data_IF_218711722380
#
_entry.id   IF_218711722380
#
_cell.length_a   1.000
_cell.length_b   1.000
_cell.length_c   1.000
_cell.angle_alpha   90.00
_cell.angle_beta   90.00
_cell.angle_gamma   90.00
#
_symmetry.space_group_name_H-M   'P 1'
#
loop_
_entity.id
_entity.type
_entity.pdbx_description
1 polymer ?
#
# COMPACT_ATOMS: atom_id res chain seq x y z
N UNK A 1 1.44 -20.74 -13.36
CA UNK A 1 1.14 -19.17 -13.27
C UNK A 1 2.53 -18.31 -12.84
N UNK A 2 3.41 -18.03 -12.95
CA UNK A 2 4.47 -17.08 -12.90
C UNK A 2 4.50 -15.92 -11.61
N UNK A 3 5.16 -15.68 -11.24
CA UNK A 3 4.68 -14.77 -9.59
C UNK A 3 5.82 -13.57 -9.72
N UNK A 4 5.57 -12.51 -10.15
CA UNK A 4 7.04 -11.43 -9.90
C UNK A 4 6.42 -10.17 -8.90
N UNK A 5 7.53 -9.73 -8.49
CA UNK A 5 7.43 -9.17 -6.96
C UNK A 5 8.12 -7.44 -7.44
N UNK A 6 7.28 -6.78 -6.72
CA UNK A 6 7.67 -5.07 -7.03
C UNK A 6 7.62 -4.58 -5.58
N UNK A 7 8.91 -3.96 -5.24
CA UNK A 7 9.19 -3.68 -4.13
C UNK A 7 9.52 -2.06 -4.43
N UNK A 8 8.90 -0.98 -3.84
CA UNK A 8 8.91 0.45 -3.72
C UNK A 8 10.22 0.81 -2.90
N UNK A 9 11.25 1.32 -3.29
CA UNK A 9 12.41 1.78 -2.40
C UNK A 9 12.12 3.61 -2.18
N UNK A 10 12.69 3.34 -0.94
CA UNK A 10 12.98 5.37 -0.93
C UNK A 10 13.60 5.47 0.40
N UNK A 11 14.82 5.69 0.70
CA UNK A 11 15.81 6.02 1.71
C UNK A 11 15.90 4.68 2.51
N UNK A 12 15.93 3.37 1.78
CA UNK A 12 15.74 2.26 2.77
C UNK A 12 16.24 1.04 2.15
N UNK A 13 17.42 1.43 1.26
CA UNK A 13 18.83 0.23 0.42
C UNK A 13 18.57 -0.97 1.31
N UNK A 14 18.28 -1.19 2.98
CA UNK A 14 19.12 -1.76 3.62
C UNK A 14 18.34 -3.11 3.80
N UNK A 15 17.02 -2.90 4.27
CA UNK A 15 15.93 -3.33 4.23
C UNK A 15 15.59 -3.90 3.25
N UNK A 16 15.37 -3.13 1.77
CA UNK A 16 15.37 -3.42 0.20
C UNK A 16 16.13 -5.08 0.10
N UNK A 17 17.31 -5.17 0.35
CA UNK A 17 18.24 -5.55 0.11
C UNK A 17 17.83 -7.04 1.05
N UNK A 18 17.65 -6.77 2.39
CA UNK A 18 17.82 -7.94 3.41
C UNK A 18 16.25 -8.83 2.60
N UNK A 19 15.49 -7.97 2.37
CA UNK A 19 14.07 -8.38 1.91
C UNK A 19 14.34 -9.15 0.64
N UNK A 20 14.90 -8.86 -0.34
CA UNK A 20 15.40 -9.39 -1.79
C UNK A 20 16.13 -10.94 -1.26
N UNK A 21 16.90 -10.88 -0.02
CA UNK A 21 18.03 -12.11 0.24
C UNK A 21 17.00 -12.81 0.50
N UNK A 22 15.94 -12.86 1.56
CA UNK A 22 14.89 -13.56 2.00
C UNK A 22 13.81 -14.36 1.32
N UNK A 23 13.76 -13.58 -0.56
CA UNK A 23 12.94 -14.29 -1.11
C UNK A 23 13.40 -14.78 -2.30
N UNK A 24 14.80 -14.46 -2.78
CA UNK A 24 15.60 -14.44 -4.26
C UNK A 24 15.17 -16.03 -4.53
N UNK A 25 15.57 -17.10 -3.64
CA UNK A 25 15.55 -18.42 -4.20
C UNK A 25 14.52 -18.79 -4.06
N UNK A 26 13.68 -18.18 -4.04
CA UNK A 26 11.90 -19.05 -4.43
C UNK A 26 11.80 -19.22 -5.69
N UNK A 27 11.41 -20.82 -5.67
CA UNK A 27 11.28 -21.15 -7.37
C UNK A 27 10.34 -20.41 -8.04
N UNK A 28 9.05 -19.74 -6.85
CA UNK A 28 7.89 -20.01 -7.97
C UNK A 28 7.78 -17.93 -8.13
N UNK A 29 9.51 -17.35 -7.84
CA UNK A 29 9.26 -16.17 -8.10
C UNK A 29 10.06 -16.23 -8.90
N UNK A 30 9.77 -15.53 -10.56
CA UNK A 30 10.60 -15.14 -11.70
C UNK A 30 10.97 -14.12 -12.12
N UNK A 31 10.61 -12.97 -11.28
CA UNK A 31 11.00 -11.49 -11.04
C UNK A 31 11.04 -10.67 -9.74
N UNK A 32 11.83 -9.95 -9.66
CA UNK A 32 12.20 -9.18 -8.74
C UNK A 32 12.31 -7.59 -8.83
N UNK A 33 11.20 -6.80 -9.04
CA UNK A 33 11.56 -5.35 -9.94
C UNK A 33 11.38 -4.32 -8.52
N UNK A 34 12.82 -3.66 -8.29
CA UNK A 34 12.80 -2.99 -7.13
C UNK A 34 12.94 -1.35 -8.11
N UNK A 35 11.75 -0.41 -7.15
CA UNK A 35 11.64 0.68 -8.18
C UNK A 35 12.22 1.61 -7.35
N UNK A 36 13.64 2.48 -7.33
CA UNK A 36 14.28 3.45 -6.86
C UNK A 36 13.45 4.53 -6.64
N UNK A 37 12.48 5.28 -5.75
CA UNK A 37 11.60 5.76 -5.90
C UNK A 37 11.74 7.75 -5.84
N UNK A 38 13.58 7.93 -6.47
CA UNK A 38 14.65 8.77 -6.22
C UNK A 38 15.17 8.80 -4.24
N UNK A 39 15.57 8.22 -4.21
CA UNK A 39 16.34 8.40 -2.91
C UNK A 39 17.20 9.55 -3.03
N UNK A 40 17.39 10.06 -2.03
CA UNK A 40 18.87 10.78 -1.55
C UNK A 40 20.24 10.70 -0.73
N UNK A 41 19.77 9.27 -0.09
CA UNK A 41 20.78 8.79 0.52
C UNK A 41 21.77 7.64 -0.56
N UNK A 42 22.39 6.93 0.00
CA UNK A 42 23.11 5.46 -0.76
C UNK A 42 22.66 4.35 -1.97
N UNK A 43 21.07 4.43 -1.49
CA UNK A 43 20.37 3.42 -1.91
C UNK A 43 20.26 3.10 -3.29
N UNK A 44 20.61 4.13 -4.48
CA UNK A 44 20.56 3.79 -5.80
C UNK A 44 21.92 2.97 -6.01
N UNK A 45 22.94 3.38 -5.22
CA UNK A 45 24.17 2.98 -5.96
C UNK A 45 24.11 1.51 -4.71
N UNK A 46 23.62 0.96 -3.91
CA UNK A 46 23.89 0.21 -2.90
C UNK A 46 23.07 -1.17 -3.71
N UNK A 47 22.07 -0.59 -4.37
CA UNK A 47 20.55 -1.45 -4.62
C UNK A 47 21.54 -1.88 -5.95
N UNK A 48 21.94 -1.09 -6.81
CA UNK A 48 22.56 -1.73 -8.38
C UNK A 48 23.46 -2.45 -8.15
N UNK A 49 24.17 -2.60 -7.06
CA UNK A 49 25.61 -4.15 -6.48
C UNK A 49 24.81 -5.40 -6.81
N UNK A 50 23.38 -5.66 -6.53
CA UNK A 50 23.00 -6.94 -6.58
C UNK A 50 23.06 -7.53 -7.92
N UNK A 51 23.41 -8.77 -7.61
CA UNK A 51 24.03 -9.20 -9.15
C UNK A 51 23.19 -10.53 -8.80
N UNK A 52 21.58 -10.76 -9.06
CA UNK A 52 21.15 -11.22 -9.21
C UNK A 52 20.38 -11.46 -10.46
N UNK A 53 20.18 -12.45 -11.36
CA UNK A 53 19.20 -12.53 -12.44
C UNK A 53 17.67 -12.19 -12.84
N UNK A 54 17.01 -12.28 -11.59
CA UNK A 54 16.04 -12.48 -11.39
C UNK A 54 15.52 -10.77 -10.88
N UNK A 55 16.44 -9.82 -10.68
CA UNK A 55 16.51 -8.60 -9.87
C UNK A 55 16.63 -7.43 -10.96
N UNK A 56 15.80 -6.46 -11.42
CA UNK A 56 15.33 -5.62 -11.84
C UNK A 56 15.77 -4.13 -10.80
N UNK A 57 16.70 -3.48 -10.61
CA UNK A 57 16.79 -2.19 -10.48
C UNK A 57 15.84 -1.04 -11.33
N UNK A 58 15.32 0.15 -10.77
CA UNK A 58 14.94 1.10 -11.87
C UNK A 58 14.47 2.08 -10.87
N UNK A 59 15.86 2.82 -11.62
CA UNK A 59 15.83 4.30 -11.14
C UNK A 59 15.02 4.92 -11.72
N UNK A 60 13.85 5.81 -10.71
CA UNK A 60 12.31 6.50 -10.74
C UNK A 60 13.38 8.11 -10.78
N UNK A 61 13.23 8.60 -11.74
CA UNK A 61 13.60 10.17 -11.58
C UNK A 61 13.10 11.47 -11.13
N UNK A 62 11.64 11.11 -10.78
CA UNK A 62 10.93 11.79 -9.67
C UNK A 62 10.60 11.13 -8.62
N UNK A 63 10.22 11.21 -7.20
CA UNK A 63 9.38 10.68 -6.44
C UNK A 63 8.03 11.57 -6.34
N UNK A 64 7.24 10.45 -7.49
CA UNK A 64 6.10 10.58 -8.12
C UNK A 64 4.89 9.65 -6.62
N UNK A 65 5.56 8.78 -5.48
CA UNK A 65 4.48 8.55 -4.79
C UNK A 65 4.20 6.85 -4.84
N UNK A 66 3.71 6.02 -4.05
CA UNK A 66 3.71 4.72 -3.87
C UNK A 66 2.70 4.05 -4.73
N UNK A 67 1.92 4.68 -4.86
CA UNK A 67 1.16 4.03 -6.10
C UNK A 67 1.80 3.95 -7.75
N UNK A 68 2.25 5.12 -7.86
CA UNK A 68 3.29 5.35 -8.84
C UNK A 68 3.96 4.52 -9.35
N UNK A 69 5.35 4.20 -8.25
CA UNK A 69 6.08 3.52 -8.04
C UNK A 69 5.77 2.05 -8.43
N UNK A 70 4.24 1.70 -7.50
CA UNK A 70 3.93 0.03 -8.33
C UNK A 70 3.54 0.33 -9.77
N UNK A 71 3.06 1.09 -10.30
CA UNK A 71 3.04 1.33 -11.81
C UNK A 71 3.97 0.93 -12.51
N UNK A 72 5.19 1.57 -12.15
CA UNK A 72 6.37 1.56 -12.87
C UNK A 72 6.90 0.18 -13.03
N UNK A 73 6.78 -0.55 -12.01
CA UNK A 73 7.12 -2.18 -11.69
C UNK A 73 6.24 -2.80 -12.24
N UNK A 74 5.06 -3.07 -13.11
CA UNK A 74 3.93 -3.25 -13.35
C UNK A 74 3.85 -3.35 -14.76
N UNK A 75 4.46 -1.34 -15.55
CA UNK A 75 4.19 -1.62 -16.92
C UNK A 75 5.50 -2.27 -17.31
N UNK A 76 6.51 -2.02 -16.41
CA UNK A 76 8.42 -2.81 -16.43
C UNK A 76 7.91 -4.24 -17.18
N UNK A 77 6.88 -5.19 -16.71
CA UNK A 77 6.83 -6.55 -16.71
C UNK A 77 6.14 -6.28 -17.70
N UNK A 78 4.73 -5.73 -18.05
CA UNK A 78 3.96 -6.10 -19.08
C UNK A 78 4.53 -5.74 -20.34
N UNK A 79 5.18 -4.48 -20.30
CA UNK A 79 6.11 -4.35 -21.49
C UNK A 79 7.47 -5.18 -22.21
N UNK A 80 7.85 -6.12 -21.11
CA UNK A 80 8.25 -7.31 -21.24
C UNK A 80 7.61 -8.41 -21.41
N UNK A 81 6.80 -8.11 -21.90
CA UNK A 81 5.87 -9.96 -21.68
C UNK A 81 5.38 -10.62 -20.53
N UNK A 82 5.94 -9.68 -19.47
CA UNK A 82 5.80 -11.18 -18.27
C UNK A 82 3.98 -10.81 -17.97
N UNK A 83 3.36 -11.97 -18.04
CA UNK A 83 2.82 -11.66 -17.46
C UNK A 83 1.95 -12.63 -16.31
N UNK A 84 1.26 -12.76 -15.58
CA UNK A 84 0.73 -13.44 -14.36
C UNK A 84 0.23 -12.71 -13.09
N UNK A 85 0.83 -12.85 -12.02
CA UNK A 85 0.74 -12.40 -10.66
C UNK A 85 1.86 -11.29 -10.40
N UNK A 86 1.64 -10.12 -9.95
CA UNK A 86 2.32 -9.17 -9.25
C UNK A 86 2.37 -9.36 -7.58
N UNK A 87 3.15 -9.29 -7.15
CA UNK A 87 2.67 -9.25 -5.53
C UNK A 87 3.96 -8.09 -5.40
N UNK A 88 3.13 -7.21 -4.22
CA UNK A 88 3.73 -6.01 -4.14
C UNK A 88 3.94 -6.22 -2.51
N UNK A 89 4.96 -5.49 -2.01
CA UNK A 89 5.66 -6.07 -0.50
C UNK A 89 6.39 -4.88 0.16
N UNK A 90 5.86 -4.09 1.16
CA UNK A 90 6.80 -3.29 1.59
C UNK A 90 8.33 -4.51 2.16
N UNK A 91 9.12 -3.61 2.74
CA UNK A 91 10.31 -4.00 2.68
C UNK A 91 10.86 -4.93 4.11
N UNK A 92 9.51 -3.65 4.94
CA UNK A 92 9.88 -4.39 6.46
C UNK A 92 8.25 -5.55 6.61
N UNK A 93 7.80 -6.72 5.72
CA UNK A 93 7.08 -7.51 5.88
C UNK A 93 7.74 -9.01 5.89
N UNK A 94 7.42 -9.86 7.12
CA UNK A 94 7.78 -11.11 6.87
C UNK A 94 7.32 -11.89 6.66
N UNK A 95 7.65 -12.86 4.80
CA UNK A 95 6.95 -13.85 4.52
C UNK A 95 7.40 -15.24 5.15
N UNK A 96 6.42 -15.68 5.58
CA UNK A 96 6.87 -17.33 6.18
C UNK A 96 7.64 -18.05 5.79
N UNK A 97 7.45 -18.51 4.30
CA UNK A 97 7.76 -19.41 3.54
C UNK A 97 7.64 -19.32 2.19
N UNK A 98 8.30 -20.17 0.62
CA UNK A 98 7.23 -19.91 -0.52
C UNK A 98 5.88 -20.75 -0.61
N UNK A 99 5.71 -21.62 0.45
CA UNK A 99 4.33 -22.67 0.53
C UNK A 99 3.33 -21.42 0.88
N UNK A 100 3.69 -20.11 1.44
CA UNK A 100 2.78 -19.40 1.96
C UNK A 100 2.61 -18.37 0.72
N UNK A 101 3.42 -18.06 -0.32
CA UNK A 101 3.06 -17.57 -1.33
C UNK A 101 2.12 -18.36 -2.30
N UNK A 102 2.58 -19.68 -2.49
CA UNK A 102 2.11 -21.19 -3.32
C UNK A 102 0.54 -20.67 -2.53
N UNK A 103 0.56 -20.85 -1.31
CA UNK A 103 -1.44 -20.57 -1.22
C UNK A 103 -2.17 -19.30 -1.46
N UNK A 104 -1.62 -18.27 -1.32
CA UNK A 104 -1.83 -17.35 -1.59
C UNK A 104 -2.59 -16.86 -3.38
N UNK A 105 -1.24 -17.72 -4.51
CA UNK A 105 -1.58 -17.49 -5.10
C UNK A 105 -2.72 -18.91 -5.63
N UNK A 106 -3.02 -19.99 -5.50
CA UNK A 106 -3.89 -20.59 -5.21
C UNK A 106 -5.07 -20.13 -5.34
N UNK A 107 -5.84 -18.42 -4.85
CA UNK A 107 -6.60 -17.98 -4.77
C UNK A 107 -7.02 -17.34 -5.80
N UNK A 108 -6.37 -17.02 -7.15
CA UNK A 108 -6.28 -17.10 -7.99
C UNK A 108 -7.27 -17.56 -9.35
N UNK A 109 -7.25 -19.21 -8.59
CA UNK A 109 -7.83 -19.90 -9.33
C UNK A 109 -9.37 -19.92 -9.90
N UNK A 110 -10.05 -18.96 -9.07
CA UNK A 110 -11.01 -17.95 -9.12
C UNK A 110 -11.11 -16.97 -9.68
N UNK A 111 -11.35 -16.81 -11.43
CA UNK A 111 -11.43 -15.70 -12.33
C UNK A 111 -11.93 -14.44 -11.49
N UNK A 112 -12.68 -14.26 -10.38
CA UNK A 112 -13.76 -12.99 -10.30
C UNK A 112 -12.28 -12.28 -8.96
N UNK A 113 -11.61 -13.05 -9.01
CA UNK A 113 -10.57 -12.79 -7.79
C UNK A 113 -8.96 -12.04 -8.84
N UNK A 114 -8.55 -10.61 -8.13
CA UNK A 114 -8.16 -10.30 -8.78
C UNK A 114 -7.21 -9.36 -8.18
N UNK A 115 -7.09 -9.01 -6.67
CA UNK A 115 -6.35 -9.10 -5.46
C UNK A 115 -6.46 -10.42 -4.05
N UNK A 116 -4.94 -10.72 -4.32
CA UNK A 116 -5.22 -11.22 -2.58
C UNK A 116 -4.21 -10.94 -1.60
N UNK A 117 -4.50 -10.61 -0.53
CA UNK A 117 -3.95 -10.46 0.69
C UNK A 117 -3.36 -11.54 1.62
N UNK A 118 -2.46 -11.61 2.32
CA UNK A 118 -2.45 -12.70 3.71
C UNK A 118 -3.17 -11.98 4.94
N UNK A 119 -3.46 -12.14 6.04
CA UNK A 119 -3.54 -11.70 7.16
C UNK A 119 -2.34 -11.17 7.41
N UNK A 120 -2.79 -9.74 8.43
CA UNK A 120 -1.16 -9.05 8.57
C UNK A 120 -1.39 -9.04 10.46
N UNK A 121 -0.29 -9.51 10.58
CA UNK A 121 0.01 -9.08 12.06
C UNK A 121 1.03 -8.27 12.53
N UNK A 122 0.48 -6.94 13.37
CA UNK A 122 0.48 -5.68 13.79
C UNK A 122 0.98 -5.94 15.03
N UNK A 123 2.58 -6.55 15.36
CA UNK A 123 2.47 -6.54 16.79
C UNK A 123 1.30 -7.03 17.53
N UNK A 124 0.92 -8.13 16.94
CA UNK A 124 -0.06 -8.73 18.09
C UNK A 124 -1.60 -8.18 17.42
N UNK A 125 -1.68 -6.88 16.83
CA UNK A 125 -2.99 -6.79 15.96
C UNK A 125 -3.31 -7.66 14.77
N UNK A 126 -4.14 -8.43 14.74
CA UNK A 126 -4.47 -8.78 13.33
C UNK A 126 -5.58 -8.50 12.33
N UNK A 127 -5.00 -8.44 11.18
CA UNK A 127 -5.62 -7.42 10.16
C UNK A 127 -6.32 -8.05 9.26
N UNK A 128 -7.73 -8.02 8.94
CA UNK A 128 -8.23 -9.06 7.87
C UNK A 128 -8.57 -7.68 6.39
N UNK A 129 -7.79 -6.51 6.47
CA UNK A 129 -8.68 -5.76 5.65
C UNK A 129 -9.64 -4.58 6.15
N UNK A 130 -10.08 -3.91 5.29
CA UNK A 130 -11.34 -2.72 5.65
C UNK A 130 -12.26 -2.65 4.74
N UNK A 131 -13.49 -1.83 5.16
CA UNK A 131 -14.36 -1.54 4.79
C UNK A 131 -14.25 0.04 4.18
N UNK A 132 -15.15 -0.01 2.55
CA UNK A 132 -14.62 1.17 2.01
C UNK A 132 -16.09 2.03 2.48
N UNK A 133 -15.41 3.46 3.13
CA UNK A 133 -16.08 4.41 4.16
C UNK A 133 -17.26 4.74 3.05
N UNK A 134 -18.35 5.45 3.79
CA UNK A 134 -19.01 6.13 3.28
C UNK A 134 -18.57 8.11 3.16
N UNK A 135 -19.27 8.85 2.54
CA UNK A 135 -18.76 10.22 3.07
C UNK A 135 -18.83 10.88 4.36
N UNK A 136 -19.87 10.52 4.75
CA UNK A 136 -20.37 11.13 6.70
C UNK A 136 -18.96 9.76 7.07
N UNK A 137 -18.99 9.00 7.18
CA UNK A 137 -17.76 7.96 7.89
C UNK A 137 -16.07 8.74 7.64
N UNK A 138 -16.25 9.23 6.47
CA UNK A 138 -14.82 9.41 6.32
C UNK A 138 -14.38 11.08 6.74
N UNK A 139 -15.38 11.65 7.04
CA UNK A 139 -15.44 13.18 7.74
C UNK A 139 -15.42 12.80 9.20
N UNK A 140 -16.22 11.52 9.94
CA UNK A 140 -15.90 10.97 11.15
C UNK A 140 -14.50 10.87 11.24
N UNK A 141 -14.12 9.97 10.79
CA UNK A 141 -13.04 9.71 10.75
C UNK A 141 -11.73 10.64 10.88
N UNK A 142 -11.74 11.64 10.00
CA UNK A 142 -10.75 12.63 9.78
C UNK A 142 -11.04 13.65 11.25
N UNK A 143 -11.61 13.21 12.23
CA UNK A 143 -11.92 13.86 13.69
C UNK A 143 -10.42 13.61 14.68
N UNK A 144 -9.99 13.51 14.68
CA UNK A 144 -8.46 12.51 15.28
C UNK A 144 -9.20 11.88 17.15
N UNK A 145 -10.01 12.66 17.44
CA UNK A 145 -10.48 12.06 18.73
C UNK A 145 -11.53 10.66 17.95
N UNK A 146 -12.41 10.57 17.58
CA UNK A 146 -12.94 9.70 16.48
C UNK A 146 -12.35 8.57 16.08
N UNK A 147 -11.12 8.56 15.41
CA UNK A 147 -10.68 7.63 14.69
C UNK A 147 -10.11 6.71 14.81
N UNK A 148 -9.85 6.34 16.25
CA UNK A 148 -9.56 5.52 16.63
C UNK A 148 -10.58 4.40 17.46
N UNK A 149 -11.68 5.22 17.93
CA UNK A 149 -13.10 4.70 18.66
C UNK A 149 -13.80 4.03 17.05
N UNK A 150 -13.37 4.64 16.05
CA UNK A 150 -14.25 4.51 15.09
C UNK A 150 -13.72 3.73 14.11
N UNK A 151 -12.63 3.86 13.43
CA UNK A 151 -11.34 2.66 12.38
C UNK A 151 -11.12 1.56 13.19
N UNK A 152 -11.46 1.13 14.62
CA UNK A 152 -11.21 -0.32 15.13
C UNK A 152 -13.04 -0.84 15.08
N UNK A 153 -13.72 -0.10 15.37
CA UNK A 153 -15.44 -0.55 15.49
C UNK A 153 -15.70 -0.80 14.08
N UNK A 154 -15.94 -0.41 12.93
CA UNK A 154 -16.53 0.08 12.10
C UNK A 154 -15.89 0.19 10.95
N UNK A 155 -14.22 0.95 10.58
CA UNK A 155 -13.76 0.54 9.84
C UNK A 155 -12.94 -1.04 9.36
N UNK A 156 -12.33 -1.41 9.99
CA UNK A 156 -11.23 -2.33 9.90
C UNK A 156 -12.66 -3.60 10.23
N UNK A 157 -12.28 -4.68 9.35
CA UNK A 157 -13.12 -6.05 9.89
C UNK A 157 -12.67 -6.77 10.83
N UNK A 158 -12.99 -6.79 11.66
CA UNK A 158 -12.94 -7.70 13.05
C UNK A 158 -12.42 -8.86 13.49
N UNK A 159 -13.51 -9.86 12.29
CA UNK A 159 -13.06 -11.22 12.11
C UNK A 159 -12.77 -11.84 10.78
N UNK A 160 -12.00 -12.60 10.29
CA UNK A 160 -11.92 -13.30 9.18
C UNK A 160 -13.44 -13.14 8.30
N UNK A 161 -12.98 -12.60 6.90
CA UNK A 161 -13.88 -12.63 6.20
C UNK A 161 -12.95 -12.80 4.64
N UNK A 162 -13.01 -14.04 4.02
CA UNK A 162 -12.37 -14.14 2.71
C UNK A 162 -12.56 -12.98 1.93
N UNK A 163 -13.89 -12.11 1.21
CA UNK A 163 -13.71 -11.29 0.46
C UNK A 163 -13.92 -10.02 1.59
N UNK A 164 -13.01 -8.94 1.22
CA UNK A 164 -13.16 -7.85 1.84
C UNK A 164 -13.29 -6.80 0.51
N UNK A 165 -13.69 -5.26 1.09
CA UNK A 165 -13.72 -4.45 0.14
C UNK A 165 -12.30 -3.84 0.08
N UNK A 166 -11.70 -3.48 0.99
CA UNK A 166 -10.39 -3.04 0.82
C UNK A 166 -8.76 -3.63 1.60
N UNK A 167 -8.14 -4.33 0.92
CA UNK A 167 -6.91 -4.98 1.53
C UNK A 167 -5.82 -3.87 2.40
N UNK A 168 -5.07 -4.80 2.82
CA UNK A 168 -3.79 -3.81 3.35
C UNK A 168 -2.71 -3.70 2.80
N UNK A 169 -2.42 -2.69 2.27
CA UNK A 169 -1.73 -1.91 1.54
C UNK A 169 -0.06 -2.84 1.21
N UNK A 170 0.51 -2.94 2.49
CA UNK A 170 1.73 -3.51 3.42
C UNK A 170 2.13 -4.77 2.27
N UNK A 171 1.36 -5.69 2.06
CA UNK A 171 1.73 -6.91 0.90
C UNK A 171 0.21 -7.45 0.29
N UNK A 172 0.21 -7.41 -0.85
CA UNK A 172 -0.50 -7.86 -1.70
C UNK A 172 -0.64 -8.77 -3.10
N UNK A 173 -0.96 -9.60 -3.75
CA UNK A 173 -1.26 -10.00 -5.42
C UNK A 173 -1.63 -9.43 -5.74
N UNK A 174 -1.69 -9.08 -7.03
CA UNK A 174 -2.44 -8.46 -8.08
C UNK A 174 -2.52 -9.15 -9.12
N UNK A 175 -3.28 -9.50 -10.20
CA UNK A 175 -3.22 -9.96 -11.35
C UNK A 175 -2.89 -8.94 -12.53
N UNK A 176 -1.54 -8.61 -13.41
CA UNK A 176 -1.17 -7.29 -13.94
C UNK A 176 -2.04 -7.46 -15.14
N UNK A 177 -3.05 -8.46 -15.97
CA UNK A 177 -4.00 -8.19 -16.65
C UNK A 177 -4.86 -7.58 -16.01
N UNK A 178 -5.61 -7.51 -14.82
CA UNK A 178 -6.99 -6.47 -14.19
C UNK A 178 -6.10 -5.51 -13.84
N UNK A 179 -4.47 -5.23 -13.35
CA UNK A 179 -4.06 -3.71 -12.89
C UNK A 179 -4.12 -2.98 -14.04
N UNK A 180 -3.62 -3.56 -15.22
CA UNK A 180 -3.64 -2.74 -16.62
C UNK A 180 -5.29 -2.26 -16.99
N UNK A 181 -6.36 -2.87 -16.95
CA UNK A 181 -7.53 -3.18 -17.87
C UNK A 181 -8.15 -2.19 -16.33
N UNK A 182 -7.81 -1.78 -15.41
CA UNK A 182 -8.48 -0.94 -14.31
C UNK A 182 -7.38 0.66 -14.41
N UNK A 183 -6.64 0.97 -15.33
CA UNK A 183 -5.92 1.95 -15.76
C UNK A 183 -5.05 1.87 -14.34
N UNK A 184 -4.41 1.02 -13.97
CA UNK A 184 -3.24 1.20 -12.75
C UNK A 184 -3.67 1.42 -11.42
N UNK A 185 -2.70 2.10 -10.60
CA UNK A 185 -2.98 3.00 -9.61
C UNK A 185 -3.60 4.58 -10.36
N UNK A 186 -4.02 5.13 -8.94
CA UNK A 186 -4.17 7.11 -9.45
C UNK A 186 -2.73 7.16 -9.43
N UNK A 187 -1.73 8.21 -10.28
CA UNK A 187 -0.97 8.76 -9.90
C UNK A 187 -1.00 9.96 -9.39
N UNK A 188 -2.02 10.84 -9.16
CA UNK A 188 -2.60 11.95 -8.34
C UNK A 188 -2.52 11.82 -6.71
N UNK A 189 -2.42 10.58 -6.70
CA UNK A 189 -2.31 10.48 -5.07
C UNK A 189 -0.57 10.12 -4.35
N UNK A 190 -0.12 10.91 -3.96
CA UNK A 190 1.17 10.30 -3.49
C UNK A 190 1.38 9.43 -2.77
N UNK A 191 0.89 9.24 -1.32
CA UNK A 191 0.62 8.30 -0.26
C UNK A 191 -0.70 8.54 0.14
N UNK A 192 -0.93 6.93 0.65
CA UNK A 192 -2.08 6.67 1.17
C UNK A 192 -3.47 7.18 0.65
N UNK A 193 -4.25 5.61 0.79
CA UNK A 193 -5.77 5.61 -0.32
C UNK A 193 -5.37 4.96 -1.47
N UNK A 194 -4.50 4.81 -1.73
CA UNK A 194 -4.34 3.69 -2.44
C UNK A 194 -5.23 2.47 -3.33
N UNK A 195 -5.25 1.60 -1.88
CA UNK A 195 -6.14 0.91 -1.58
C UNK A 195 -7.46 0.55 -1.89
N UNK A 196 -8.13 1.73 -1.06
CA UNK A 196 -9.73 2.53 -1.32
C UNK A 196 -9.90 2.70 -2.61
N UNK A 197 -9.20 3.19 -3.42
CA UNK A 197 -8.81 3.85 -5.27
C UNK A 197 -8.98 1.90 -5.84
N UNK A 198 -8.06 1.37 -5.61
CA UNK A 198 -7.76 0.16 -6.11
C UNK A 198 -8.97 -0.72 -5.63
N UNK A 199 -10.09 -0.79 -4.90
CA UNK A 199 -10.95 -1.53 -4.55
C UNK A 199 -12.08 -0.96 -4.97
N UNK A 200 -12.58 0.54 -4.99
CA UNK A 200 -13.40 1.28 -5.95
C UNK A 200 -13.61 0.41 -7.66
N UNK A 201 -11.89 0.70 -8.26
CA UNK A 201 -11.81 0.14 -9.57
C UNK A 201 -12.05 -1.01 -9.45
N UNK A 202 -12.09 -1.71 -8.77
CA UNK A 202 -12.10 -3.41 -8.99
C UNK A 202 -13.29 -3.58 -9.21
N UNK A 203 -14.35 -3.19 -7.66
CA UNK A 203 -15.52 -3.39 -8.30
C UNK A 203 -16.82 -2.72 -9.59
N UNK A 204 -16.00 -1.71 -10.13
CA UNK A 204 -16.40 -1.67 -11.41
C UNK A 204 -16.18 -2.37 -12.50
N UNK A 205 -15.16 -3.20 -12.29
CA UNK A 205 -15.07 -4.23 -13.73
C UNK A 205 -15.51 -6.06 -13.15
N UNK A 206 -16.10 -5.81 -11.90
CA UNK A 206 -16.61 -6.60 -10.99
C UNK A 206 -15.82 -8.20 -10.39
N UNK A 207 -14.67 -7.86 -10.46
CA UNK A 207 -13.79 -8.09 -9.71
C UNK A 207 -13.43 -7.80 -8.56
N UNK A 208 -12.78 -8.97 -7.20
CA UNK A 208 -12.66 -8.90 -5.81
C UNK A 208 -11.62 -8.92 -4.99
N UNK A 209 -11.50 -8.37 -4.01
CA UNK A 209 -10.24 -8.62 -2.86
C UNK A 209 -10.42 -9.51 -2.09
N UNK A 210 -9.49 -10.84 -1.99
CA UNK A 210 -9.89 -11.60 -0.76
C UNK A 210 -8.65 -11.59 0.28
N UNK A 211 -8.92 -12.17 1.20
CA UNK A 211 -8.25 -12.66 2.62
C UNK A 211 -7.44 -13.95 2.30
N UNK A 212 -6.34 -14.36 1.93
CA UNK A 212 -5.83 -15.94 2.34
C UNK A 212 -6.10 -16.04 3.63
N UNK A 213 -6.86 -17.11 4.40
CA UNK A 213 -6.64 -17.56 6.22
C UNK A 213 -5.38 -18.17 6.30
N UNK A 214 -4.89 -18.78 5.35
CA UNK A 214 -4.15 -20.16 5.61
C UNK A 214 -2.79 -19.31 6.04
N UNK A 215 -2.67 -17.91 5.38
CA UNK A 215 -1.32 -17.48 5.40
C UNK A 215 -1.00 -15.67 6.27
N UNK A 216 -0.44 -15.92 7.66
CA UNK A 216 -0.20 -14.70 8.34
C UNK A 216 1.30 -13.76 7.96
N UNK A 217 1.26 -12.70 7.82
CA UNK A 217 2.78 -12.14 7.97
C UNK A 217 2.98 -11.21 8.96
N UNK A 218 4.07 -11.31 9.76
CA UNK A 218 4.38 -10.19 10.63
C UNK A 218 4.36 -8.73 9.57
N UNK A 219 4.12 -7.88 10.20
CA UNK A 219 4.39 -6.36 9.79
C UNK A 219 5.16 -5.68 10.64
N UNK A 220 6.61 -5.43 10.61
CA UNK A 220 7.57 -4.59 11.77
C UNK A 220 7.67 -3.87 11.72
N UNK A 221 6.51 -2.79 11.05
CA UNK A 221 6.45 -1.07 11.03
C UNK A 221 7.76 -0.78 11.29
N UNK A 222 8.65 -0.99 9.80
CA UNK A 222 9.82 -0.48 9.77
C UNK A 222 9.44 1.49 10.50
N UNK A 223 10.38 1.83 10.66
CA UNK A 223 10.55 3.03 11.50
C UNK A 223 10.86 4.38 9.93
N UNK A 224 10.63 3.57 9.00
CA UNK A 224 11.25 4.17 7.48
C UNK A 224 10.63 5.32 6.90
N UNK A 225 9.10 5.26 7.14
CA UNK A 225 8.49 6.61 6.91
C UNK A 225 8.41 7.04 8.29
N UNK A 226 8.80 6.81 9.33
CA UNK A 226 8.75 7.80 10.60
C UNK A 226 10.08 8.45 10.48
N UNK A 227 11.37 7.56 9.77
CA UNK A 227 12.79 8.28 10.08
C UNK A 227 12.75 9.48 8.62
N UNK A 228 11.37 9.62 7.78
CA UNK A 228 12.01 10.53 6.41
C UNK A 228 11.07 11.38 6.05
N UNK A 229 9.80 11.35 7.16
CA UNK A 229 8.61 12.60 6.96
C UNK A 229 8.36 12.84 8.31
N UNK A 230 8.48 13.72 8.33
CA UNK A 230 7.77 14.90 9.55
C UNK A 230 6.46 14.43 9.79
N UNK A 231 5.68 14.34 11.24
CA UNK A 231 4.48 14.02 12.08
C UNK A 231 3.45 15.04 10.88
N UNK A 232 3.69 16.13 10.73
CA UNK A 232 2.78 17.01 10.43
C UNK A 232 2.73 17.03 8.89
N UNK A 233 3.92 16.74 8.38
CA UNK A 233 3.88 16.21 6.74
C UNK A 233 3.29 15.26 6.51
N UNK A 234 3.14 14.18 7.31
CA UNK A 234 2.43 13.27 6.86
C UNK A 234 1.08 12.83 7.35
N UNK A 235 0.89 13.71 8.40
CA UNK A 235 -0.47 13.91 8.45
C UNK A 235 -1.09 14.83 7.23
N UNK A 236 -0.51 16.05 6.73
CA UNK A 236 -0.57 16.94 5.01
C UNK A 236 -0.67 15.49 4.12
N UNK A 237 -0.19 14.85 4.24
CA UNK A 237 -0.19 14.17 2.78
C UNK A 237 -1.35 13.13 3.26
N UNK A 238 -1.45 12.53 4.26
CA UNK A 238 -2.62 11.79 4.16
C UNK A 238 -4.14 12.19 3.66
N UNK A 239 -3.88 13.31 4.16
CA UNK A 239 -5.07 14.52 4.20
C UNK A 239 -5.64 15.31 2.77
N UNK A 240 -4.22 15.38 1.78
CA UNK A 240 -4.69 15.78 0.92
C UNK A 240 -4.89 14.45 0.10
N UNK A 241 -4.16 13.39 -0.25
CA UNK A 241 -4.83 11.88 -0.73
C UNK A 241 -6.71 11.65 -0.14
N UNK A 242 -6.81 12.36 0.97
CA UNK A 242 -8.17 11.90 1.70
C UNK A 242 -8.85 13.30 0.58
N UNK A 243 -8.61 13.97 1.03
CA UNK A 243 -9.70 14.86 0.03
C UNK A 243 -9.77 14.64 -1.56
N UNK A 244 -8.42 14.12 -2.04
CA UNK A 244 -8.29 13.45 -3.48
C UNK A 244 -9.67 12.48 -3.60
N UNK A 245 -9.78 11.85 -2.88
CA UNK A 245 -10.60 10.47 -2.58
C UNK A 245 -11.62 10.70 -2.44
N UNK A 246 -12.29 11.93 -1.80
CA UNK A 246 -13.40 12.31 -1.10
C UNK A 246 -14.26 12.87 -2.26
N UNK A 247 -13.35 13.64 -3.18
CA UNK A 247 -13.76 14.77 -4.10
C UNK A 247 -14.10 13.95 -5.39
N UNK A 248 -12.99 12.96 -6.16
CA UNK A 248 -12.75 12.37 -7.36
C UNK A 248 -13.89 10.91 -7.24
N UNK A 249 -13.66 9.98 -6.34
CA UNK A 249 -14.15 9.00 -6.50
C UNK A 249 -15.61 8.84 -5.79
N UNK A 250 -15.46 9.37 -4.14
CA UNK A 250 -16.77 9.41 -3.16
C UNK A 250 -17.56 10.61 -4.12
N UNK A 251 -17.08 11.23 -5.02
CA UNK A 251 -18.31 12.60 -5.59
C UNK A 251 -18.87 13.24 -4.46
N UNK A 252 -17.84 13.89 -3.09
CA UNK A 252 -18.41 14.44 -2.34
C UNK A 252 -18.99 15.89 -2.86
N UNK A 253 -19.67 16.42 -2.37
CA UNK A 253 -20.16 18.01 -2.27
C UNK A 253 -19.77 18.73 -1.60
N UNK A 254 -19.86 20.00 -2.45
CA UNK A 254 -19.05 21.26 -1.85
C UNK A 254 -18.74 21.01 -0.43
N UNK A 255 -20.27 21.28 0.20
CA UNK A 255 -20.55 21.57 1.67
C UNK A 255 -19.75 20.17 2.29
N UNK A 256 -20.44 18.84 2.37
CA UNK A 256 -18.94 18.02 2.41
C UNK A 256 -17.59 18.11 2.30
N UNK A 257 -16.68 18.29 0.95
CA UNK A 257 -15.14 18.92 1.29
C UNK A 257 -14.99 20.48 2.14
N UNK A 258 -16.12 21.30 2.45
CA UNK A 258 -15.43 22.69 3.47
C UNK A 258 -15.78 21.95 4.89
N UNK A 259 -16.67 21.28 5.12
CA UNK A 259 -16.55 20.52 6.27
C UNK A 259 -15.52 19.63 6.47
N UNK A 260 -15.11 19.13 5.38
CA UNK A 260 -13.58 18.19 6.13
C UNK A 260 -12.62 19.17 6.19
N UNK A 261 -12.34 19.83 4.81
CA UNK A 261 -11.40 21.23 4.68
C UNK A 261 -10.81 22.21 6.14
N UNK A 262 -12.43 22.23 7.00
CA UNK A 262 -12.84 22.61 8.71
C UNK A 262 -11.68 21.51 9.55
N UNK A 263 -12.06 20.87 9.35
CA UNK A 263 -11.48 19.83 10.41
C UNK A 263 -10.17 19.71 10.01
N UNK A 264 -9.64 19.41 8.83
CA UNK A 264 -8.24 19.68 8.81
C UNK A 264 -7.50 21.14 9.19
N UNK A 265 -7.70 21.68 8.82
CA UNK A 265 -8.03 23.22 9.12
C UNK A 265 -7.25 23.22 11.05
N UNK A 266 -8.40 22.86 11.41
CA UNK A 266 -8.14 23.24 13.05
C UNK A 266 -7.16 21.81 13.56
N UNK A 267 -7.56 20.66 13.49
CA UNK A 267 -6.62 19.74 13.89
C UNK A 267 -4.57 20.02 13.19
N UNK A 268 -5.46 20.66 12.04
CA UNK A 268 -3.29 21.63 12.13
C UNK A 268 -2.70 22.39 12.69
N UNK A 269 -4.08 23.83 13.36
CA UNK A 269 -3.54 24.26 13.94
C UNK A 269 -3.34 24.11 15.55
N UNK A 270 -3.89 22.58 16.02
CA UNK A 270 -3.81 22.04 17.42
C UNK A 270 -2.44 21.33 17.23
N UNK A 271 -2.31 20.57 16.53
CA UNK A 271 -0.67 19.94 15.55
C UNK A 271 0.90 20.62 16.00
N UNK A 272 0.42 22.09 15.52
CA UNK A 272 1.45 23.13 15.27
C UNK A 272 1.59 23.37 16.76
N UNK A 273 0.41 24.15 17.29
CA UNK A 273 0.51 24.86 18.57
C UNK A 273 1.46 23.90 19.41
N UNK A 274 1.01 22.24 19.50
CA UNK A 274 1.70 21.10 20.61
C UNK A 274 2.85 20.96 20.10
N UNK A 275 3.25 21.25 19.03
CA UNK A 275 4.56 20.96 18.22
C UNK A 275 5.96 22.01 19.49
N UNK A 276 5.17 23.30 19.08
CA UNK A 276 5.82 24.45 19.95
C UNK A 276 5.73 24.26 21.39
N UNK A 277 4.81 23.48 21.67
CA UNK A 277 5.82 23.48 23.69
C UNK A 277 6.31 22.44 24.00
N UNK A 278 6.48 21.35 22.88
CA UNK A 278 7.24 19.74 22.83
C UNK A 278 8.43 20.22 23.33
N UNK A 279 8.76 21.61 21.95
CA UNK A 279 10.26 22.51 21.42
C UNK A 279 10.91 22.79 23.10
N UNK A 280 9.78 23.35 23.73
CA UNK A 280 10.38 24.07 24.82
C UNK A 280 10.68 23.48 26.14
N UNK A 281 10.70 22.12 26.28
CA UNK A 281 10.64 20.93 27.34
C UNK A 281 12.28 20.76 26.56
#
# INVERSE_FOLDING_TARGET
>A
MKLSVAIINYNDYQNTINFIDSIKDYNVISHIVVVDNLSTDNSLIELKKINNPKVKIIANPINSGYGEGINIAARYLINNRVDGIMMVCNTDIVIGSEADIIKMMGEFKNNSVAVVAPIIDENGTIRYGFKINTIKEELLMSIPKLYNKYANKYHFYQEYNHVVDAIMGCVFMIRLDILSKIDYFDSNMFLYYEENVLALKLKEVGKKSVVCKDVVVKHNHSKTIDKSIKRVQKYQILKQSQRYYLKNYLKAGFISLFIFDVIVFTTKLFLNIKGLFERRK
#
